data_IF_051659941196
#
_entry.id   IF_051659941196
#
_cell.length_a   1.000
_cell.length_b   1.000
_cell.length_c   1.000
_cell.angle_alpha   90.00
_cell.angle_beta   90.00
_cell.angle_gamma   90.00
#
_symmetry.space_group_name_H-M   'P 1'
#
loop_
_entity.id
_entity.type
_entity.pdbx_description
1 polymer ?
#
# COMPACT_ATOMS: atom_id res chain seq x y z
N UNK A 1 -29.83 -28.68 6.65
CA UNK A 1 -29.05 -27.58 5.99
C UNK A 1 -29.15 -26.46 6.71
N UNK A 2 -28.06 -25.60 6.34
CA UNK A 2 -28.24 -24.21 6.91
C UNK A 2 -29.84 -23.57 6.52
N UNK A 3 -30.58 -22.84 7.46
CA UNK A 3 -31.86 -22.12 6.87
C UNK A 3 -31.33 -21.59 6.08
N UNK A 4 -30.86 -20.10 6.50
CA UNK A 4 -30.34 -18.86 5.92
C UNK A 4 -28.43 -18.80 5.60
N UNK A 5 -28.19 -18.21 4.74
CA UNK A 5 -26.51 -18.04 4.55
C UNK A 5 -26.64 -16.52 3.44
N UNK A 6 -25.70 -15.84 3.99
CA UNK A 6 -25.35 -14.31 3.39
C UNK A 6 -24.14 -14.31 3.12
N UNK A 7 -24.00 -13.65 2.09
CA UNK A 7 -22.08 -13.22 1.87
C UNK A 7 -21.96 -11.80 1.63
N UNK A 8 -21.48 -10.84 1.93
CA UNK A 8 -21.10 -9.85 2.07
C UNK A 8 -20.25 -9.90 0.89
N UNK A 9 -20.36 -9.67 -0.56
CA UNK A 9 -19.48 -9.07 -1.39
C UNK A 9 -18.66 -8.43 -1.78
N UNK A 10 -17.48 -8.42 -0.83
CA UNK A 10 -16.29 -6.81 -1.32
C UNK A 10 -15.03 -6.97 -2.49
N UNK A 11 -15.42 -8.08 -3.06
CA UNK A 11 -14.96 -7.86 -4.51
C UNK A 11 -15.02 -6.86 -5.49
N UNK A 12 -16.39 -6.53 -5.18
CA UNK A 12 -17.42 -5.76 -6.04
C UNK A 12 -16.65 -4.37 -5.75
N UNK A 13 -16.03 -4.11 -4.70
CA UNK A 13 -15.27 -2.85 -4.62
C UNK A 13 -14.56 -1.87 -5.69
N UNK A 14 -14.40 -0.79 -5.83
CA UNK A 14 -13.32 -0.09 -7.26
C UNK A 14 -12.56 -1.24 -7.24
N UNK A 15 -11.59 -1.24 -6.37
CA UNK A 15 -10.20 -1.85 -6.59
C UNK A 15 -10.64 -3.61 -6.85
N UNK A 16 -11.35 -4.17 -6.32
CA UNK A 16 -11.38 -5.25 -6.06
C UNK A 16 -11.32 -5.68 -4.55
N UNK A 17 -11.07 -4.95 -4.05
CA UNK A 17 -10.83 -5.61 -2.14
C UNK A 17 -11.67 -4.61 -1.64
N UNK A 18 -11.63 -5.58 -0.09
CA UNK A 18 -12.50 -4.61 1.12
C UNK A 18 -11.62 -3.52 1.60
N UNK A 19 -10.13 -3.62 1.46
CA UNK A 19 -9.58 -2.37 1.10
C UNK A 19 -9.41 -0.85 1.24
N UNK A 20 -10.39 -1.08 -0.09
CA UNK A 20 -10.77 0.13 -0.48
C UNK A 20 -11.72 1.00 0.94
N UNK A 21 -12.55 0.48 1.84
CA UNK A 21 -12.92 0.50 2.74
C UNK A 21 -12.11 1.45 3.77
N UNK A 22 -10.95 1.14 3.92
CA UNK A 22 -10.06 2.06 4.77
C UNK A 22 -9.34 3.00 4.27
N UNK A 23 -8.85 2.10 2.51
CA UNK A 23 -7.29 3.74 2.20
C UNK A 23 -8.55 4.78 1.75
N UNK A 24 -10.00 5.14 1.23
CA UNK A 24 -10.52 6.28 1.32
C UNK A 24 -10.74 7.28 2.40
N UNK A 25 -10.73 6.75 3.59
CA UNK A 25 -10.00 7.35 4.85
C UNK A 25 -8.71 7.59 4.88
N UNK A 26 -7.94 6.93 4.37
CA UNK A 26 -6.56 7.05 4.87
C UNK A 26 -6.07 8.20 3.49
N UNK A 27 -5.82 7.91 2.32
CA UNK A 27 -6.33 9.15 1.52
C UNK A 27 -6.68 10.72 1.87
N UNK A 28 -7.68 10.53 2.90
CA UNK A 28 -8.39 11.45 3.14
C UNK A 28 -7.61 12.51 3.99
N UNK A 29 -7.20 11.57 5.46
CA UNK A 29 -6.51 11.96 6.19
C UNK A 29 -4.93 12.43 5.42
N UNK A 30 -4.42 12.13 4.55
CA UNK A 30 -3.31 12.25 3.74
C UNK A 30 -3.43 13.78 3.63
N UNK A 31 -5.16 13.98 2.49
CA UNK A 31 -5.38 15.22 2.16
C UNK A 31 -5.34 16.10 2.96
N UNK A 32 -5.92 16.18 3.81
CA UNK A 32 -6.32 17.40 5.24
C UNK A 32 -4.50 17.44 6.06
N UNK A 33 -3.57 16.49 6.03
CA UNK A 33 -2.29 16.82 6.20
C UNK A 33 -1.66 17.57 5.51
N UNK A 34 -1.95 17.76 4.26
CA UNK A 34 -1.39 18.43 3.04
C UNK A 34 -0.33 17.81 2.12
N UNK A 35 -0.38 16.23 2.16
CA UNK A 35 0.32 15.38 1.78
C UNK A 35 0.32 15.32 0.06
N UNK A 36 1.73 15.13 0.04
CA UNK A 36 2.02 14.81 -1.49
C UNK A 36 1.57 13.44 -2.19
N UNK A 37 2.44 12.27 -1.17
CA UNK A 37 2.50 10.81 -1.46
C UNK A 37 1.88 10.46 -0.27
N UNK A 38 1.59 9.04 -0.72
CA UNK A 38 1.63 8.25 0.16
C UNK A 38 2.22 6.80 -0.08
N UNK A 39 2.83 6.57 0.87
CA UNK A 39 3.86 5.18 1.13
C UNK A 39 2.90 3.61 1.24
N UNK A 40 3.10 2.86 0.21
CA UNK A 40 2.69 1.28 0.73
C UNK A 40 4.11 0.49 1.03
N UNK A 41 4.39 -0.53 1.91
CA UNK A 41 5.35 -1.60 1.73
C UNK A 41 4.79 -2.89 1.48
N UNK A 42 3.96 -2.87 0.41
CA UNK A 42 3.06 -4.69 0.43
C UNK A 42 2.81 -4.04 -1.12
N UNK A 43 2.83 -5.78 -1.75
CA UNK A 43 2.73 -5.93 -3.37
C UNK A 43 1.36 -6.64 -3.53
N UNK A 44 0.48 -6.58 -2.89
CA UNK A 44 -0.61 -6.83 -2.99
C UNK A 44 -1.75 -5.68 -3.12
N UNK A 45 -3.79 -6.15 -2.68
CA UNK A 45 -4.49 -5.12 -2.65
C UNK A 45 -4.87 -3.94 -2.21
N UNK A 46 -3.64 -3.96 -1.03
CA UNK A 46 -3.51 -2.90 -0.02
C UNK A 46 -2.55 -2.21 -0.79
N UNK A 47 -1.54 -2.38 -1.60
CA UNK A 47 -0.65 -1.33 -2.61
C UNK A 47 -2.10 -1.23 -4.23
N UNK A 48 -2.58 -2.23 -4.52
CA UNK A 48 -3.42 -1.61 -5.54
C UNK A 48 -4.53 -0.44 -5.51
N UNK A 49 -5.05 -0.56 -4.32
CA UNK A 49 -6.01 0.27 -3.54
C UNK A 49 -5.55 1.58 -2.97
N UNK A 50 -4.25 1.96 -2.71
CA UNK A 50 -3.28 2.63 -2.38
C UNK A 50 -3.10 3.66 -3.31
N UNK A 51 -2.69 2.93 -4.53
CA UNK A 51 -2.55 3.73 -5.97
C UNK A 51 -3.81 4.08 -6.97
N UNK A 52 -4.88 2.91 -6.97
CA UNK A 52 -6.38 3.62 -7.06
C UNK A 52 -6.28 5.27 -6.60
N UNK A 53 -6.78 5.18 -5.29
CA UNK A 53 -7.27 6.40 -4.28
C UNK A 53 -5.86 7.84 -3.94
N UNK A 54 -4.76 7.11 -4.62
CA UNK A 54 -3.81 8.29 -4.85
C UNK A 54 -3.62 9.01 -5.84
N UNK A 55 -4.26 8.19 -7.12
CA UNK A 55 -4.12 8.87 -8.27
C UNK A 55 -5.54 9.66 -8.30
N UNK A 56 -6.57 9.08 -7.90
CA UNK A 56 -7.78 10.03 -7.88
C UNK A 56 -7.83 11.08 -6.94
N UNK A 57 -6.39 11.50 -6.17
CA UNK A 57 -7.17 12.33 -5.70
C UNK A 57 -5.66 13.39 -6.07
N UNK A 58 -5.06 12.86 -7.32
CA UNK A 58 -3.81 13.45 -7.63
C UNK A 58 -2.29 13.47 -6.25
N UNK A 59 -2.47 12.58 -5.80
CA UNK A 59 -1.55 12.27 -4.64
C UNK A 59 -0.15 10.93 -5.85
N UNK A 60 0.80 10.95 -5.02
CA UNK A 60 1.79 9.83 -5.65
C UNK A 60 1.96 8.59 -4.82
N UNK A 61 1.20 7.28 -5.31
CA UNK A 61 1.59 6.53 -4.83
C UNK A 61 3.26 6.11 -4.84
N UNK A 62 3.79 5.57 -3.95
CA UNK A 62 5.12 5.03 -3.79
C UNK A 62 5.17 3.70 -2.94
N UNK A 63 5.21 2.22 -3.70
CA UNK A 63 5.06 0.96 -3.72
C UNK A 63 6.56 0.91 -3.25
N UNK A 64 7.35 0.32 -1.85
CA UNK A 64 8.69 -0.22 -1.48
C UNK A 64 8.26 -1.69 -1.52
N UNK A 65 9.22 -2.34 -1.91
CA UNK A 65 10.02 -3.38 -2.30
C UNK A 65 11.30 -3.99 -1.79
N UNK A 66 11.44 -5.08 -1.18
CA UNK A 66 12.31 -5.69 -1.47
C UNK A 66 13.06 -6.32 -2.56
N UNK A 67 14.60 -6.02 -2.90
CA UNK A 67 14.39 -6.39 -4.22
C UNK A 67 14.83 -8.07 -4.32
N UNK A 68 14.77 -8.42 -5.33
CA UNK A 68 13.89 -9.96 -5.85
C UNK A 68 12.96 -10.68 -5.74
N UNK A 69 11.89 -10.21 -4.43
CA UNK A 69 10.76 -10.43 -4.23
C UNK A 69 9.92 -10.00 -4.93
N UNK A 70 10.30 -9.94 -6.51
CA UNK A 70 8.89 -8.54 -7.48
C UNK A 70 8.59 -9.77 -8.41
N UNK A 71 6.91 -9.94 -7.85
CA UNK A 71 6.37 -10.98 -8.41
C UNK A 71 5.29 -9.74 -8.95
N UNK A 72 5.67 -9.22 -10.23
CA UNK A 72 5.31 -8.60 -10.90
C UNK A 72 3.46 -8.36 -11.74
N UNK A 73 3.05 -9.82 -11.83
CA UNK A 73 1.60 -10.31 -11.68
C UNK A 73 1.02 -9.54 -10.49
N UNK A 74 1.78 -9.30 -9.41
CA UNK A 74 0.84 -8.52 -8.13
C UNK A 74 0.87 -7.38 -7.83
N UNK A 75 1.56 -6.43 -8.56
CA UNK A 75 1.94 -5.28 -8.87
C UNK A 75 0.93 -4.78 -9.80
N UNK A 76 0.77 -5.52 -10.80
CA UNK A 76 -0.08 -4.71 -11.66
C UNK A 76 -1.12 -3.88 -12.10
N UNK A 77 -1.70 -4.13 -11.05
CA UNK A 77 -2.80 -3.10 -10.35
C UNK A 77 -2.45 -1.72 -10.39
N UNK A 78 -1.59 -1.96 -9.48
CA UNK A 78 -0.72 -0.86 -8.83
C UNK A 78 -0.09 0.21 -9.54
N UNK A 79 0.98 -0.84 -10.65
CA UNK A 79 1.21 0.09 -12.03
C UNK A 79 0.45 0.29 -13.10
N UNK A 80 -0.36 -0.05 -13.21
CA UNK A 80 -1.58 0.52 -14.04
C UNK A 80 -2.37 1.88 -13.58
N UNK A 81 -2.66 1.64 -11.95
CA UNK A 81 -3.02 3.40 -11.59
C UNK A 81 -1.72 4.46 -11.57
N UNK A 82 -0.54 4.14 -12.39
CA UNK A 82 0.48 4.81 -12.03
C UNK A 82 1.81 4.51 -10.70
N UNK A 83 1.70 3.99 -9.75
CA UNK A 83 2.62 3.93 -8.90
C UNK A 83 4.02 4.00 -8.95
N UNK A 84 4.74 4.93 -8.29
CA UNK A 84 6.19 4.99 -7.76
C UNK A 84 6.56 3.36 -7.42
N UNK A 85 7.48 2.75 -8.21
CA UNK A 85 7.99 1.44 -7.42
C UNK A 85 9.16 1.37 -6.87
N UNK A 86 9.70 1.24 -5.78
CA UNK A 86 10.89 1.57 -5.23
C UNK A 86 11.57 -0.08 -4.76
N UNK A 87 12.33 -0.32 -5.34
CA UNK A 87 12.93 -1.57 -5.32
C UNK A 87 14.08 -1.17 -3.82
N UNK A 88 13.44 -1.93 -2.68
CA UNK A 88 15.39 -1.64 -1.84
C UNK A 88 16.11 -3.05 -1.63
N UNK A 89 17.30 -2.80 -1.44
CA UNK A 89 18.19 -3.80 -1.22
C UNK A 89 18.52 -3.58 0.19
N UNK A 90 17.44 -5.24 0.54
CA UNK A 90 17.54 -4.94 2.02
C UNK A 90 16.24 -6.08 1.90
N UNK A 91 16.44 -7.25 3.53
CA UNK A 91 15.58 -7.73 4.12
C UNK A 91 14.43 -7.26 5.04
N UNK A 92 13.29 -7.50 4.93
CA UNK A 92 12.01 -6.34 5.68
C UNK A 92 12.83 -6.65 7.19
N UNK A 93 13.44 -7.50 7.75
CA UNK A 93 13.53 -7.69 9.16
C UNK A 93 14.55 -6.89 10.02
N UNK A 94 15.37 -6.11 9.04
CA UNK A 94 16.90 -5.18 9.82
C UNK A 94 16.30 -3.86 9.87
N UNK A 95 15.18 -3.41 10.77
CA UNK A 95 15.24 -1.98 11.31
C UNK A 95 14.74 -2.28 12.56
N UNK A 96 15.17 -3.35 13.53
CA UNK A 96 15.09 -3.43 14.65
C UNK A 96 16.61 -3.31 15.69
N UNK A 97 17.65 -2.86 15.05
CA UNK A 97 19.08 -2.83 16.19
C UNK A 97 19.27 -1.17 16.37
N UNK A 98 18.75 -0.58 17.35
CA UNK A 98 19.26 -0.21 18.15
C UNK A 98 20.07 0.87 17.65
N UNK A 99 19.89 2.06 17.73
CA UNK A 99 20.61 3.37 18.10
C UNK A 99 21.24 3.23 19.24
N UNK A 100 22.55 3.61 18.73
CA UNK A 100 23.70 3.61 20.15
C UNK A 100 24.63 4.41 19.58
N UNK A 101 24.30 5.99 19.64
CA UNK A 101 25.68 6.92 19.65
C UNK A 101 26.75 6.65 20.23
N UNK A 102 27.70 6.60 20.15
CA UNK A 102 29.14 6.34 20.64
C UNK A 102 29.24 7.94 21.21
N UNK A 103 29.13 8.29 22.25
CA UNK A 103 29.25 10.16 22.65
C UNK A 103 30.91 10.25 22.41
N UNK A 104 30.38 11.93 21.90
CA UNK A 104 32.11 12.33 21.91
C UNK A 104 33.04 12.23 23.02
N UNK A 105 34.22 11.76 22.79
CA UNK A 105 35.70 11.97 23.75
C UNK A 105 36.57 11.33 22.77
#
# INVERSE_FOLDING_TARGET
GCGELYLKLEGCNPTGSFKDRGMVVAVARALEANSKAVICASTGNTSASAAAYAAYCGLTAIIIIPKGKIALGKLAQAIVYGAKIVSIDGNFDQTHHERQLPSAS
#
